data_IF_932041897400
#
_entry.id   IF_932041897400
#
_cell.length_a   1.000
_cell.length_b   1.000
_cell.length_c   1.000
_cell.angle_alpha   90.00
_cell.angle_beta   90.00
_cell.angle_gamma   90.00
#
_symmetry.space_group_name_H-M   'P 1'
#
loop_
_entity.id
_entity.type
_entity.pdbx_description
1 polymer ?
#
# COMPACT_ATOMS: atom_id res chain seq x y z
N UNK A 1 -17.42 -12.35 1.07
CA UNK A 1 -17.26 -11.42 1.27
C UNK A 1 -15.34 -10.85 1.70
N UNK A 2 -14.41 -11.55 0.84
CA UNK A 2 -13.00 -11.19 1.15
C UNK A 2 -12.77 -9.72 2.05
N UNK A 3 -13.05 -9.38 2.63
CA UNK A 3 -12.33 -7.72 3.15
C UNK A 3 -11.17 -7.50 2.99
N UNK A 4 -10.20 -8.73 2.64
CA UNK A 4 -8.79 -8.47 2.60
C UNK A 4 -8.27 -8.35 1.18
N UNK A 5 -9.43 -9.01 -0.26
CA UNK A 5 -9.11 -8.51 -1.28
C UNK A 5 -8.90 -7.00 -1.38
N UNK A 6 -10.27 -6.90 -1.18
CA UNK A 6 -10.57 -5.09 -1.16
C UNK A 6 -9.53 -4.58 -0.92
N UNK A 7 -9.21 -4.34 0.66
CA UNK A 7 -7.82 -3.53 1.18
C UNK A 7 -6.53 -3.43 0.22
N UNK A 8 -6.27 -4.97 -0.27
CA UNK A 8 -5.06 -5.09 -1.00
C UNK A 8 -5.06 -4.43 -2.41
N UNK A 9 -6.10 -4.42 -3.05
CA UNK A 9 -6.67 -3.48 -4.44
C UNK A 9 -6.52 -2.34 -4.41
N UNK A 10 -6.59 -1.56 -2.89
CA UNK A 10 -6.71 0.09 -3.08
C UNK A 10 -5.25 0.36 -2.95
N UNK A 11 -4.34 -0.79 -2.22
CA UNK A 11 -2.55 -0.39 -1.88
C UNK A 11 -2.32 -0.44 -2.63
N UNK A 12 -2.60 -1.68 -3.46
CA UNK A 12 -2.25 -1.52 -4.69
C UNK A 12 -2.11 -0.64 -5.94
N UNK A 13 -3.12 -0.67 -5.85
CA UNK A 13 -3.67 0.73 -6.90
C UNK A 13 -2.76 1.84 -6.83
N UNK A 14 -2.89 2.49 -5.30
CA UNK A 14 -2.10 3.83 -4.91
C UNK A 14 -0.86 2.88 -5.06
N UNK A 15 -0.40 2.22 -4.61
CA UNK A 15 1.01 2.02 -5.15
C UNK A 15 1.56 1.93 -6.46
N UNK A 16 0.74 1.55 -7.29
CA UNK A 16 0.81 1.97 -8.76
C UNK A 16 0.95 3.42 -9.04
N UNK A 17 0.56 3.98 -8.75
CA UNK A 17 -0.17 5.61 -8.91
C UNK A 17 1.24 6.35 -8.47
N UNK A 18 1.69 5.54 -7.13
CA UNK A 18 2.81 6.12 -6.84
C UNK A 18 4.23 6.18 -7.47
N UNK A 19 4.78 7.23 -7.44
CA UNK A 19 6.06 7.27 -8.30
C UNK A 19 7.17 6.45 -7.47
N UNK A 20 8.01 5.75 -8.45
CA UNK A 20 9.34 4.91 -8.49
C UNK A 20 10.55 5.98 -7.02
N UNK A 21 10.29 7.21 -7.43
CA UNK A 21 11.38 7.93 -6.55
C UNK A 21 10.56 7.68 -5.36
N UNK A 22 9.51 7.73 -4.83
CA UNK A 22 8.68 7.81 -3.99
C UNK A 22 8.86 6.42 -2.89
N UNK A 23 9.15 5.37 -3.87
CA UNK A 23 9.03 3.94 -3.17
C UNK A 23 10.13 3.93 -1.93
N UNK A 24 10.97 4.87 -1.88
CA UNK A 24 11.67 4.60 -0.81
C UNK A 24 11.28 5.41 0.66
N UNK A 25 10.85 6.38 0.05
CA UNK A 25 9.91 7.37 1.55
C UNK A 25 8.63 6.10 1.80
N UNK A 26 8.05 5.79 0.79
CA UNK A 26 7.17 4.78 1.55
C UNK A 26 7.45 3.38 2.08
N UNK A 27 8.65 3.09 1.52
CA UNK A 27 9.11 2.22 2.41
C UNK A 27 9.42 2.39 3.61
N UNK A 28 9.87 3.42 4.13
CA UNK A 28 10.71 3.99 5.49
C UNK A 28 9.53 4.42 6.15
N UNK A 29 8.36 5.00 5.85
CA UNK A 29 6.82 5.57 6.56
C UNK A 29 6.72 4.20 6.88
N UNK A 30 6.41 3.24 5.61
CA UNK A 30 5.08 1.92 6.16
C UNK A 30 5.78 1.02 7.17
N UNK A 31 7.29 1.21 7.28
CA UNK A 31 8.02 -0.08 7.76
C UNK A 31 8.44 -1.29 6.73
N UNK A 32 7.99 -1.20 5.35
CA UNK A 32 7.71 -2.54 4.68
C UNK A 32 8.78 -2.40 3.37
N UNK A 33 9.74 -3.60 3.59
CA UNK A 33 11.20 -3.04 2.48
C UNK A 33 10.33 -2.95 1.10
N UNK A 34 11.36 -2.16 0.50
CA UNK A 34 11.37 -1.39 -1.31
C UNK A 34 11.40 -2.52 -2.08
N UNK A 35 11.74 -4.12 -1.48
CA UNK A 35 11.65 -5.06 -2.26
C UNK A 35 10.38 -5.63 -2.40
N UNK A 36 10.05 -5.48 -0.82
CA UNK A 36 8.21 -5.70 -1.36
C UNK A 36 7.02 -4.91 -2.26
N UNK A 37 7.63 -3.95 -1.53
CA UNK A 37 7.07 -2.78 -2.96
C UNK A 37 7.45 -3.04 -3.94
N UNK A 38 8.15 -3.12 -4.38
CA UNK A 38 8.82 -3.63 -5.86
C UNK A 38 7.25 -5.08 -6.95
N UNK A 39 7.81 -5.74 -6.02
CA UNK A 39 7.30 -7.28 -5.62
C UNK A 39 5.54 -7.20 -5.66
N UNK A 40 5.06 -6.46 -4.38
CA UNK A 40 3.61 -6.46 -4.73
C UNK A 40 2.95 -5.27 -5.98
N UNK A 41 3.51 -4.06 -6.69
CA UNK A 41 3.58 -3.56 -7.46
C UNK A 41 3.76 -4.97 -8.73
N UNK A 42 4.40 -5.29 -8.87
CA UNK A 42 4.85 -6.18 -10.24
C UNK A 42 3.41 -7.31 -10.06
N UNK A 43 3.14 -7.48 -9.18
CA UNK A 43 1.84 -8.60 -8.73
C UNK A 43 2.48 -10.04 -8.35
N UNK A 44 3.92 -9.90 -8.00
CA UNK A 44 4.90 -11.21 -7.38
C UNK A 44 4.49 -11.53 -6.36
N UNK A 45 4.00 -11.20 -5.79
CA UNK A 45 3.67 -11.68 -4.13
C UNK A 45 1.67 -11.44 -4.09
N UNK A 46 1.71 -12.64 -4.14
CA UNK A 46 0.50 -13.87 -4.25
C UNK A 46 -0.23 -13.32 -2.97
N UNK A 47 0.82 -13.07 -1.81
CA UNK A 47 -0.02 -13.24 -0.54
C UNK A 47 0.94 -12.60 0.32
N UNK A 48 0.71 -10.94 0.81
CA UNK A 48 1.04 -9.67 1.31
C UNK A 48 0.72 -10.38 2.68
N UNK A 49 1.17 -10.44 4.07
CA UNK A 49 0.98 -10.36 5.27
C UNK A 49 0.11 -9.15 5.29
N UNK A 50 -1.63 -9.44 5.90
CA UNK A 50 -2.12 -8.73 6.43
C UNK A 50 -2.16 -7.07 7.08
N UNK A 51 -0.48 -7.31 7.61
CA UNK A 51 -0.11 -6.25 8.38
C UNK A 51 0.66 -5.56 7.54
N UNK A 52 1.20 -5.76 6.61
CA UNK A 52 1.77 -5.04 5.38
C UNK A 52 1.24 -4.14 4.49
N UNK A 53 -0.34 -4.77 4.13
CA UNK A 53 -1.28 -4.18 3.30
C UNK A 53 -2.04 -3.08 4.55
N UNK A 54 -2.16 -3.67 5.98
CA UNK A 54 -2.49 -2.13 7.02
C UNK A 54 -1.41 -1.52 7.19
N UNK A 55 -0.52 -1.31 6.48
CA UNK A 55 0.27 -0.12 7.28
C UNK A 55 0.80 0.64 5.96
N UNK A 56 1.04 -0.44 4.87
CA UNK A 56 0.53 0.58 3.74
C UNK A 56 -0.46 1.39 3.10
N UNK A 57 -2.17 0.81 3.70
CA UNK A 57 -3.22 1.79 3.58
C UNK A 57 -3.14 3.28 4.70
N UNK A 58 -2.71 3.07 5.97
CA UNK A 58 -2.97 3.81 6.76
C UNK A 58 -1.86 5.01 6.08
N UNK A 59 -0.45 4.54 5.74
CA UNK A 59 0.55 5.94 4.87
C UNK A 59 -0.12 6.37 4.39
N UNK A 60 -1.19 5.49 2.86
CA UNK A 60 -1.89 6.05 1.95
C UNK A 60 -2.83 7.43 2.25
N UNK A 61 -3.60 6.46 3.51
CA UNK A 61 -4.79 7.42 4.21
C UNK A 61 -4.14 8.50 4.65
N UNK A 62 -2.80 8.50 5.21
CA UNK A 62 -2.30 10.02 6.26
C UNK A 62 -1.78 11.10 4.71
N UNK A 63 -1.50 10.39 3.84
CA UNK A 63 -1.17 11.16 2.52
C UNK A 63 -2.02 11.72 1.39
N UNK A 64 -3.50 11.45 1.76
CA UNK A 64 -4.28 11.21 0.89
C UNK A 64 -5.31 12.16 2.12
N UNK A 65 -5.71 13.52 2.14
CA UNK A 65 -6.22 14.19 2.99
C UNK A 65 -7.57 14.03 2.16
N UNK A 66 -8.26 13.54 1.42
CA UNK A 66 -9.28 13.90 0.25
C UNK A 66 -10.23 12.80 1.03
N UNK A 67 -9.78 11.37 1.94
CA UNK A 67 -10.95 10.29 2.33
C UNK A 67 -11.10 10.66 3.83
N UNK A 68 -10.99 11.44 4.61
CA UNK A 68 -11.00 11.66 6.36
C UNK A 68 -12.47 12.43 6.10
N UNK A 69 -13.76 12.75 5.05
CA UNK A 69 -14.61 13.02 5.44
C UNK A 69 -15.60 12.04 4.85
N UNK A 70 -15.29 10.36 4.93
CA UNK A 70 -16.62 9.72 5.26
C UNK A 70 -16.27 8.71 6.28
N UNK A 71 -16.45 8.98 7.11
CA UNK A 71 -16.34 8.52 8.49
C UNK A 71 -18.02 9.33 9.31
#
# INVERSE_FOLDING_TARGET
MDQNLDLFHVVHARLRETKYSNLPDVARFSGVPESTLKKIRSGEVRNPRINTVQALYEYFRAQSPQEAEHA
#
